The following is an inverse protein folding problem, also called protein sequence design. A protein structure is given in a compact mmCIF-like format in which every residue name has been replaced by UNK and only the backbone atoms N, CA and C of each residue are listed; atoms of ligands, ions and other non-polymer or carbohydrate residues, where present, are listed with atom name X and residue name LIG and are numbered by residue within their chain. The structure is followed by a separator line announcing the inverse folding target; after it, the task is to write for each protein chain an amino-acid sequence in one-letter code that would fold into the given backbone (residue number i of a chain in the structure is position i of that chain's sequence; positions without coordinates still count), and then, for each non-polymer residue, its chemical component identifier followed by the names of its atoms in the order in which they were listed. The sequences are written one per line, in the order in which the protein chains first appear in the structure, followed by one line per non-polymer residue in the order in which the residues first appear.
data_IF_001699518077
#
_entry.id   IF_001699518077
#
_cell.length_a   1.000
_cell.length_b   1.000
_cell.length_c   1.000
_cell.angle_alpha   90.00
_cell.angle_beta   90.00
_cell.angle_gamma   90.00
#
_symmetry.space_group_name_H-M   'P 1'
#
loop_
_entity.id
_entity.type
_entity.pdbx_description
1 polymer ?
#
# COMPACT_ATOMS: atom_id res chain seq x y z
N UNK A 1 -0.44 -10.04 -9.46
CA UNK A 1 1.06 -9.69 -8.99
C UNK A 1 1.04 -8.66 -8.42
N UNK A 2 1.00 -9.04 -6.98
CA UNK A 2 0.47 -7.55 -6.21
C UNK A 2 1.64 -7.05 -5.48
N UNK A 3 1.49 -5.52 -5.62
CA UNK A 3 2.97 -5.08 -5.51
C UNK A 3 2.86 -3.82 -3.93
N UNK A 4 3.39 -4.47 -3.14
CA UNK A 4 3.14 -4.02 -1.76
C UNK A 4 3.95 -2.03 -1.84
N UNK A 5 3.58 -1.43 -1.84
CA UNK A 5 3.50 -0.08 -1.67
C UNK A 5 3.12 0.80 -0.68
N UNK A 6 3.98 2.06 -0.27
CA UNK A 6 3.17 2.94 0.58
C UNK A 6 2.93 4.49 0.45
N UNK A 7 2.67 5.33 0.96
CA UNK A 7 1.78 6.48 1.06
C UNK A 7 3.06 7.62 0.34
N UNK A 8 3.79 7.26 0.22
CA UNK A 8 5.24 8.40 -0.80
C UNK A 8 4.43 8.13 -2.53
N UNK A 9 4.16 6.63 -2.48
CA UNK A 9 3.78 6.44 -4.19
C UNK A 9 2.30 6.83 -4.62
N UNK A 10 1.71 7.79 -3.95
CA UNK A 10 0.71 8.33 -4.19
C UNK A 10 1.25 10.16 -4.11
N UNK A 11 2.09 10.60 -3.87
CA UNK A 11 3.15 12.16 -4.05
C UNK A 11 3.34 12.50 -5.58
N UNK A 12 2.79 13.53 -5.76
CA UNK A 12 3.32 13.93 -7.19
C UNK A 12 4.84 14.82 -7.19
N UNK A 13 5.17 15.00 -5.35
CA UNK A 13 6.59 15.39 -5.47
C UNK A 13 7.17 14.62 -3.84
N UNK A 14 7.88 14.99 -3.68
CA UNK A 14 8.89 14.79 -2.14
C UNK A 14 8.33 15.92 -1.24
N UNK A 15 7.58 15.49 -0.56
CA UNK A 15 7.34 16.01 0.80
C UNK A 15 8.64 16.61 1.79
N UNK A 16 9.36 15.91 1.94
CA UNK A 16 10.32 16.33 2.87
C UNK A 16 11.98 15.09 2.80
N UNK A 17 13.21 16.14 3.10
CA UNK A 17 14.40 16.08 2.87
C UNK A 17 14.23 14.48 3.55
N UNK A 18 15.35 13.60 3.12
CA UNK A 18 15.62 12.04 3.45
C UNK A 18 14.68 10.99 3.26
N UNK A 19 13.58 11.55 2.47
CA UNK A 19 13.20 10.52 2.16
C UNK A 19 13.69 9.41 1.18
N UNK A 20 14.34 8.69 1.19
CA UNK A 20 15.35 7.90 0.55
C UNK A 20 14.72 7.13 -0.51
N UNK A 21 13.05 6.34 0.26
CA UNK A 21 11.94 5.47 -0.81
C UNK A 21 11.27 6.46 -1.67
N UNK A 22 11.63 7.50 -1.69
CA UNK A 22 10.41 8.14 -2.35
C UNK A 22 10.26 7.81 -4.16
N UNK A 23 11.27 8.23 -4.60
CA UNK A 23 11.43 7.91 -6.03
C UNK A 23 11.31 6.51 -6.34
N UNK A 24 11.88 5.14 -5.41
CA UNK A 24 11.77 3.64 -6.02
C UNK A 24 9.74 3.82 -5.47
N UNK A 25 9.10 3.94 -5.05
CA UNK A 25 7.92 4.30 -4.54
C UNK A 25 7.19 4.39 -5.28
N UNK A 26 7.37 5.62 -6.15
CA UNK A 26 6.62 5.95 -7.30
C UNK A 26 6.85 5.25 -8.63
N UNK A 27 8.32 5.13 -8.81
CA UNK A 27 8.37 3.80 -9.71
C UNK A 27 7.39 2.36 -9.74
N UNK A 28 7.37 2.28 -8.23
CA UNK A 28 6.65 0.92 -8.45
C UNK A 28 5.28 0.84 -8.91
N UNK A 29 4.90 2.16 -8.55
CA UNK A 29 3.60 2.66 -8.70
C UNK A 29 2.92 2.22 -10.22
N UNK A 30 3.80 3.13 -10.98
CA UNK A 30 4.25 3.35 -12.01
C UNK A 30 4.59 1.80 -13.11
N UNK A 31 5.48 1.02 -12.65
CA UNK A 31 5.16 -0.31 -12.83
C UNK A 31 3.79 -1.32 -12.80
N UNK A 32 3.17 -0.61 -11.81
CA UNK A 32 2.22 -1.89 -11.79
C UNK A 32 1.01 -1.25 -12.73
N UNK A 33 1.03 -0.02 -13.34
CA UNK A 33 0.24 0.62 -13.87
C UNK A 33 1.03 -0.09 -15.89
N UNK A 34 2.43 -0.14 -15.69
CA UNK A 34 2.81 -0.47 -17.00
C UNK A 34 2.66 -1.67 -17.01
N UNK A 35 2.51 -3.00 -15.78
CA UNK A 35 2.06 -4.26 -16.02
C UNK A 35 0.56 -4.65 -15.78
N UNK A 36 0.05 -3.57 -15.75
CA UNK A 36 -1.56 -3.99 -15.71
C UNK A 36 -1.41 -3.95 -17.32
N UNK A 37 -1.27 -2.85 -18.15
CA UNK A 37 -1.65 -2.88 -19.49
C UNK A 37 -0.85 -4.14 -20.88
N UNK A 38 0.50 -4.05 -19.89
CA UNK A 38 1.20 -5.29 -20.81
C UNK A 38 0.29 -6.68 -20.32
N UNK A 39 0.16 -6.85 -19.14
CA UNK A 39 -0.48 -8.50 -19.29
C UNK A 39 -1.93 -8.79 -18.64
N UNK A 40 -2.76 -8.11 -18.66
CA UNK A 40 -4.11 -8.48 -18.02
C UNK A 40 -4.63 -9.07 -18.90
N UNK A 41 -4.87 -8.85 -20.44
CA UNK A 41 -5.40 -9.34 -21.17
C UNK A 41 -4.82 -11.20 -21.48
N UNK A 42 -3.75 -11.40 -20.55
CA UNK A 42 -3.07 -12.97 -20.54
C UNK A 42 -3.60 -12.97 -19.12
N UNK A 43 -4.50 -12.25 -18.28
CA UNK A 43 -5.25 -13.25 -17.15
C UNK A 43 -4.55 -13.04 -16.03
N UNK A 44 -3.05 -11.73 -16.35
CA UNK A 44 -2.84 -11.87 -14.95
C UNK A 44 -3.08 -10.28 -14.08
N UNK A 45 -3.26 -10.43 -13.41
CA UNK A 45 -3.98 -9.07 -11.93
C UNK A 45 -2.92 -9.08 -11.23
N UNK A 46 -2.36 -7.44 -11.56
CA UNK A 46 -1.47 -6.66 -11.25
C UNK A 46 -2.03 -5.67 -10.63
N UNK A 47 -2.31 -5.24 -8.92
CA UNK A 47 -2.90 -4.03 -8.04
C UNK A 47 -1.24 -3.88 -7.59
N UNK A 48 -1.51 -2.26 -7.25
CA UNK A 48 -0.46 -1.74 -6.14
C UNK A 48 -1.67 -1.62 -4.63
N UNK A 49 -0.94 -1.79 -4.09
CA UNK A 49 -1.46 -1.97 -2.85
C UNK A 49 -0.42 -0.81 -1.57
N UNK A 50 -1.42 0.09 -1.45
CA UNK A 50 -0.76 0.96 -0.75
C UNK A 50 -1.31 1.24 0.55
N UNK A 51 0.28 0.82 1.84
CA UNK A 51 -0.12 0.73 3.13
C UNK A 51 0.33 2.39 3.51
N UNK A 52 -1.21 3.12 4.16
CA UNK A 52 -0.45 4.14 4.29
C UNK A 52 -1.08 4.18 5.65
N UNK A 53 0.06 3.86 6.48
CA UNK A 53 0.54 4.07 8.10
C UNK A 53 1.40 3.15 8.76
N UNK A 54 1.43 3.18 10.05
CA UNK A 54 2.77 2.26 10.46
C UNK A 54 1.99 0.77 10.60
N UNK A 55 3.01 -0.69 10.47
CA UNK A 55 2.13 -1.87 10.39
C UNK A 55 2.76 -2.18 11.85
N UNK A 56 1.75 -2.61 12.38
CA UNK A 56 2.27 -3.87 13.85
C UNK A 56 3.16 -4.52 13.71
N UNK A 57 4.27 -4.45 14.30
CA UNK A 57 5.31 -5.18 14.61
C UNK A 57 5.63 -4.63 16.35
N UNK A 58 7.00 -5.77 16.72
CA UNK A 58 6.98 -5.44 18.02
C UNK A 58 8.07 -4.51 18.15
N UNK A 59 8.55 -3.67 16.96
CA UNK A 59 9.51 -2.87 16.83
C UNK A 59 8.43 -1.45 16.80
N UNK A 60 8.04 -1.56 15.79
CA UNK A 60 6.82 -0.36 15.73
C UNK A 60 5.60 -0.25 17.34
N UNK A 61 5.05 -0.98 17.44
CA UNK A 61 4.62 -1.20 19.20
C UNK A 61 5.83 -0.48 20.28
N UNK A 62 6.68 -1.01 20.17
CA UNK A 62 7.60 -0.20 21.13
C UNK A 62 8.08 1.40 20.94
N UNK A 63 7.45 1.58 19.82
CA UNK A 63 7.53 3.47 19.52
C UNK A 63 6.90 3.94 20.12
N UNK A 64 6.97 5.43 21.26
CA UNK A 64 6.13 6.30 21.56
C UNK A 64 5.03 6.46 20.92
N UNK A 65 5.10 7.00 19.95
CA UNK A 65 3.65 7.39 19.03
C UNK A 65 2.52 5.93 19.04
N UNK A 66 3.06 4.73 19.17
CA UNK A 66 2.46 3.79 18.98
C UNK A 66 1.91 3.68 20.12
N UNK A 67 2.33 3.82 21.26
CA UNK A 67 2.64 3.25 22.73
C UNK A 67 1.27 4.67 22.94
N UNK A 68 1.45 5.66 22.67
CA UNK A 68 0.18 6.87 22.75
C UNK A 68 -1.10 7.05 22.40
N UNK A 69 -0.74 6.39 21.21
CA UNK A 69 -2.18 6.33 20.02
C UNK A 69 -2.21 4.91 19.47
N UNK A 70 -2.23 3.58 20.24
CA UNK A 70 -1.96 2.18 19.61
C UNK A 70 -2.99 2.52 18.43
N UNK A 71 -4.29 3.03 18.14
CA UNK A 71 -5.14 3.22 17.09
C UNK A 71 -4.50 3.32 15.46
N UNK A 72 -3.02 3.89 15.44
CA UNK A 72 -2.63 3.99 14.42
C UNK A 72 -1.71 3.78 13.75
N UNK A 73 -1.89 2.05 14.46
CA UNK A 73 -0.78 1.12 14.00
C UNK A 73 -1.80 0.04 13.00
N UNK A 74 -1.62 -0.08 12.06
CA UNK A 74 -2.63 -1.17 11.22
C UNK A 74 -2.15 -2.98 11.19
N UNK A 75 -2.82 -3.23 12.04
CA UNK A 75 -2.70 -5.14 11.87
C UNK A 75 -2.71 -5.37 10.56
N UNK A 76 -1.60 -6.48 10.82
CA UNK A 76 -1.04 -7.21 9.60
C UNK A 76 -1.53 -8.39 9.07
N UNK A 77 -2.59 -8.83 9.99
CA UNK A 77 -3.38 -9.98 9.52
C UNK A 77 -4.49 -9.26 8.62
N UNK A 78 -5.03 -8.05 8.79
CA UNK A 78 -5.63 -7.07 8.37
C UNK A 78 -5.49 -6.76 6.53
N UNK A 79 -4.02 -6.68 6.85
CA UNK A 79 -3.26 -6.65 5.48
C UNK A 79 -3.43 -7.61 4.64
N UNK A 80 -3.25 -8.55 5.14
CA UNK A 80 -3.10 -10.21 4.27
C UNK A 80 -4.33 -10.14 4.45
N UNK A 81 -5.24 -10.36 4.82
CA UNK A 81 -7.04 -10.22 4.25
C UNK A 81 -7.05 -9.70 2.90
N UNK A 82 -6.60 -8.28 2.93
CA UNK A 82 -7.34 -7.22 1.91
C UNK A 82 -6.32 -7.93 0.63
N UNK A 83 -4.80 -8.35 0.47
CA UNK A 83 -3.87 -9.03 -0.57
C UNK A 83 -4.84 -10.08 -0.55
N UNK A 84 -5.52 -11.09 0.38
CA UNK A 84 -5.67 -12.18 -0.55
C UNK A 84 -7.41 -11.75 -0.77
N UNK A 85 -7.90 -11.52 -0.45
CA UNK A 85 -9.33 -10.55 -1.33
C UNK A 85 -8.80 -10.17 -2.60
N UNK A 86 -7.90 -9.08 -2.82
CA UNK A 86 -7.29 -9.07 -4.08
C UNK A 86 -7.17 -9.94 -4.91
N UNK A 87 -6.36 -11.16 -4.33
CA UNK A 87 -5.62 -12.48 -5.14
C UNK A 87 -6.96 -13.40 -5.94
N UNK A 88 -8.10 -13.58 -5.03
CA UNK A 88 -9.29 -14.20 -5.31
C UNK A 88 -10.30 -13.25 -5.84
N UNK A 89 -10.33 -12.01 -6.76
CA UNK A 89 -10.93 -11.21 -7.35
C UNK A 89 -11.96 -12.08 -8.89
N UNK A 90 -13.06 -11.80 -9.12
CA UNK A 90 -13.21 -12.17 -10.15
C UNK A 90 -12.41 -11.88 -11.22
N UNK A 91 -12.32 -11.91 -12.88
CA UNK A 91 -11.65 -11.53 -13.78
C UNK A 91 -12.41 -10.40 -14.19
N UNK A 92 -13.44 -10.66 -14.13
CA UNK A 92 -14.37 -9.40 -15.05
C UNK A 92 -14.55 -7.97 -13.67
N UNK A 93 -13.71 -8.04 -12.71
CA UNK A 93 -13.98 -6.66 -11.58
C UNK A 93 -12.97 -6.80 -10.93
N UNK A 94 -11.58 -6.49 -11.14
CA UNK A 94 -10.31 -6.32 -10.72
C UNK A 94 -10.11 -5.15 -10.06
N UNK A 95 -9.62 -4.92 -8.80
CA UNK A 95 -9.24 -3.75 -8.26
C UNK A 95 -8.12 -4.20 -8.42
N UNK A 96 -7.20 -2.48 -9.33
CA UNK A 96 -5.94 -1.99 -9.74
C UNK A 96 -4.84 -1.16 -8.67
N UNK A 97 -5.47 -0.40 -7.89
CA UNK A 97 -5.31 -0.17 -6.33
C UNK A 97 -5.84 0.03 -6.07
N UNK A 98 -5.37 -0.33 -4.31
CA UNK A 98 -5.94 -0.58 -3.17
C UNK A 98 -5.23 0.58 -2.22
N UNK A 99 -6.07 1.23 -1.17
CA UNK A 99 -5.26 2.27 -0.24
C UNK A 99 -5.58 1.66 1.14
N UNK A 100 -5.10 1.10 2.17
CA UNK A 100 -5.39 1.05 3.39
C UNK A 100 -5.07 1.91 4.29
N UNK A 101 -5.08 2.30 4.68
CA UNK A 101 -5.08 3.64 6.47
C UNK A 101 -6.12 3.32 7.96
N UNK A 102 -5.45 3.34 9.04
CA UNK A 102 -5.74 3.55 9.68
C UNK A 102 -7.11 4.71 10.44
N UNK A 103 -8.26 4.10 10.83
CA UNK A 103 -9.55 4.87 10.64
C UNK A 103 -9.29 6.49 11.43
N UNK A 104 -8.13 6.73 12.30
CA UNK A 104 -7.88 7.91 12.76
C UNK A 104 -7.23 8.98 12.25
N UNK A 105 -6.32 8.39 10.97
CA UNK A 105 -5.47 9.18 9.88
C UNK A 105 -6.36 9.51 8.47
N UNK A 106 -6.00 10.27 8.15
CA UNK A 106 -6.48 10.99 7.08
C UNK A 106 -5.92 10.50 5.73
N UNK A 107 -6.45 9.77 4.58
CA UNK A 107 -5.44 8.91 3.71
C UNK A 107 -4.86 10.19 2.33
N UNK A 108 -3.58 9.70 2.12
CA UNK A 108 -2.64 10.72 1.73
C UNK A 108 -2.97 11.06 0.25
N UNK A 109 -3.98 10.71 -0.47
CA UNK A 109 -4.40 10.57 -1.45
C UNK A 109 -4.89 12.24 -1.66
#
# INVERSE_FOLDING_TARGET
FLISNNAQSLRGRKRMTGQSLYYPRVMMRTLAQVLTEEYSEYGVHVANVVIDGTIDSPGTRAMPAAQKNPELIINPVKIAEAFYYLHTQDKSCWTHELQLTPYPTKPSF
#
